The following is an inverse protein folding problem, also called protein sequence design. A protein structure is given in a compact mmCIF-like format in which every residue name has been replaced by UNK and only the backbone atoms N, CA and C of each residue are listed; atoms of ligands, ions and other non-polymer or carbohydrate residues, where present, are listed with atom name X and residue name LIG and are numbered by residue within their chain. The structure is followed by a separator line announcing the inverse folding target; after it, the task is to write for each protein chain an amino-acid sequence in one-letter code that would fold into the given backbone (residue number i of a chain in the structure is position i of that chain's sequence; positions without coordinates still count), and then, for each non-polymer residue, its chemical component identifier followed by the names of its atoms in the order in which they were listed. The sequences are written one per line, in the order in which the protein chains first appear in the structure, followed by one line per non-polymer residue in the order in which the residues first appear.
data_IF_580259603088
#
_entry.id   IF_580259603088
#
_cell.length_a   1.000
_cell.length_b   1.000
_cell.length_c   1.000
_cell.angle_alpha   90.00
_cell.angle_beta   90.00
_cell.angle_gamma   90.00
#
_symmetry.space_group_name_H-M   'P 1'
#
loop_
_entity.id
_entity.type
_entity.pdbx_description
1 polymer ?
#
# COMPACT_ATOMS: atom_id res chain seq x y z
N UNK A 1 24.88 20.81 -17.60
CA UNK A 1 24.82 21.02 -16.68
C UNK A 1 25.59 22.38 -15.92
N UNK A 2 24.68 22.45 -14.57
CA UNK A 2 25.00 24.10 -13.93
C UNK A 2 25.48 23.22 -12.41
N UNK A 3 26.40 23.56 -12.51
CA UNK A 3 27.59 22.98 -11.25
C UNK A 3 27.63 23.93 -10.29
N UNK A 4 27.33 25.25 -10.54
CA UNK A 4 27.43 26.31 -9.43
C UNK A 4 26.16 26.20 -8.00
N UNK A 5 24.76 25.53 -8.08
CA UNK A 5 24.43 25.43 -7.08
C UNK A 5 25.34 24.36 -5.96
N UNK A 6 25.45 23.06 -6.84
CA UNK A 6 26.29 22.33 -5.51
C UNK A 6 27.55 23.43 -5.62
N UNK A 7 28.33 24.40 -5.68
CA UNK A 7 29.30 24.77 -5.09
C UNK A 7 28.66 25.67 -4.05
N UNK A 8 27.87 26.08 -4.44
CA UNK A 8 27.13 26.72 -3.53
C UNK A 8 26.66 26.45 -2.06
N UNK A 9 26.03 25.38 -2.40
CA UNK A 9 25.64 24.39 -1.12
C UNK A 9 26.96 24.01 -0.38
N UNK A 10 28.27 23.46 -0.98
CA UNK A 10 29.30 23.02 -0.41
C UNK A 10 30.07 24.44 0.84
N UNK A 11 29.92 25.55 -0.21
CA UNK A 11 30.38 26.57 0.76
C UNK A 11 30.06 26.96 1.68
N UNK A 12 28.36 26.95 1.79
CA UNK A 12 27.69 27.52 2.96
C UNK A 12 27.48 26.30 3.98
N UNK A 13 27.57 25.22 3.94
CA UNK A 13 27.98 23.84 4.95
C UNK A 13 29.28 23.95 5.65
N UNK A 14 30.33 24.55 4.48
CA UNK A 14 31.57 24.75 5.51
C UNK A 14 31.87 26.02 6.01
N UNK A 15 30.57 27.11 5.66
CA UNK A 15 30.76 28.42 6.38
C UNK A 15 30.38 28.05 7.91
N UNK A 16 29.28 27.00 7.86
CA UNK A 16 29.17 26.42 9.45
C UNK A 16 29.48 25.37 10.32
N UNK A 17 31.21 25.39 9.65
CA UNK A 17 32.02 24.25 10.11
C UNK A 17 31.80 22.51 9.35
N UNK A 18 31.02 22.54 8.44
CA UNK A 18 30.93 21.22 8.02
C UNK A 18 31.58 21.00 6.94
N UNK A 19 32.34 19.76 6.55
CA UNK A 19 33.02 19.76 5.11
C UNK A 19 32.39 18.25 4.92
N UNK A 20 31.73 18.46 3.95
CA UNK A 20 30.94 16.92 3.25
C UNK A 20 32.72 16.26 2.96
N UNK A 21 32.62 15.03 2.71
CA UNK A 21 33.70 13.93 2.84
C UNK A 21 32.94 13.47 1.18
N UNK A 22 31.48 13.73 0.78
CA UNK A 22 31.02 12.87 -0.43
C UNK A 22 29.99 13.80 -1.21
N UNK A 23 29.72 13.98 -2.34
CA UNK A 23 28.60 15.12 -3.00
C UNK A 23 28.17 13.85 -3.91
N UNK A 24 26.72 13.94 -3.55
CA UNK A 24 25.86 12.94 -4.56
C UNK A 24 25.35 13.87 -5.35
N UNK A 25 25.52 14.24 -6.79
CA UNK A 25 24.95 15.18 -7.88
C UNK A 25 24.10 14.28 -8.32
N UNK A 26 22.80 15.01 -7.84
CA UNK A 26 21.94 14.57 -8.64
C UNK A 26 21.21 15.18 -10.14
N UNK A 27 21.25 14.81 -11.36
CA UNK A 27 20.80 15.19 -12.34
C UNK A 27 20.12 14.35 -13.60
N UNK A 28 19.29 15.15 -14.27
CA UNK A 28 18.56 14.60 -15.46
C UNK A 28 19.56 13.22 -16.32
N UNK A 29 20.72 13.46 -16.12
CA UNK A 29 22.01 12.33 -17.04
C UNK A 29 22.80 12.53 -16.04
N UNK A 30 23.72 11.73 -16.35
CA UNK A 30 25.18 11.66 -15.68
C UNK A 30 26.14 12.82 -15.96
N UNK A 31 26.68 13.00 -14.56
CA UNK A 31 27.71 14.50 -14.81
C UNK A 31 29.10 14.27 -15.42
N UNK A 32 29.04 14.78 -16.16
CA UNK A 32 30.32 14.53 -17.33
C UNK A 32 31.76 15.08 -15.94
N UNK A 33 32.94 14.19 -16.55
CA UNK A 33 33.98 14.68 -15.76
C UNK A 33 34.73 15.73 -15.42
N UNK A 34 34.41 16.79 -16.37
CA UNK A 34 34.66 18.18 -16.57
C UNK A 34 34.17 18.70 -15.75
N UNK A 35 32.92 18.82 -15.21
CA UNK A 35 32.15 19.04 -14.35
C UNK A 35 32.34 18.80 -12.89
N UNK A 36 32.66 17.17 -12.96
CA UNK A 36 33.20 16.65 -11.17
C UNK A 36 34.48 17.03 -10.74
N UNK A 37 35.29 17.19 -12.03
CA UNK A 37 36.52 18.13 -11.26
C UNK A 37 36.60 19.26 -10.59
N UNK A 38 35.58 20.04 -11.92
CA UNK A 38 35.00 21.44 -11.59
C UNK A 38 34.37 21.53 -10.37
N UNK A 39 33.24 20.80 -9.65
CA UNK A 39 32.66 20.82 -8.69
C UNK A 39 33.85 20.43 -7.32
N UNK A 40 34.61 19.52 -7.29
CA UNK A 40 35.60 19.14 -6.81
C UNK A 40 36.09 19.93 -6.23
N UNK A 41 36.81 20.32 -7.38
CA UNK A 41 37.92 21.83 -7.08
C UNK A 41 37.26 22.98 -5.85
N UNK A 42 36.24 23.39 -6.30
CA UNK A 42 35.01 24.49 -5.91
C UNK A 42 34.57 23.83 -4.47
N UNK A 43 34.66 22.69 -4.11
CA UNK A 43 33.46 21.85 -2.93
C UNK A 43 34.77 21.49 -1.56
N UNK A 44 36.19 21.29 -2.14
CA UNK A 44 37.47 20.66 -1.46
C UNK A 44 36.85 19.17 -1.04
N UNK A 45 35.82 18.34 -1.93
CA UNK A 45 35.85 17.26 -2.31
C UNK A 45 36.48 16.79 -3.47
N UNK A 46 37.67 15.46 -2.91
CA UNK A 46 38.47 14.46 -3.95
C UNK A 46 37.36 13.97 -4.85
N UNK A 47 37.98 13.94 -6.71
CA UNK A 47 36.79 13.86 -7.59
C UNK A 47 36.43 12.42 -7.44
N UNK A 48 37.31 11.27 -6.31
CA UNK A 48 36.89 10.36 -6.76
C UNK A 48 35.27 10.19 -5.68
N UNK A 49 35.06 11.13 -5.02
CA UNK A 49 34.10 11.63 -3.98
C UNK A 49 32.80 12.74 -4.48
N UNK A 50 33.13 13.05 -5.59
CA UNK A 50 32.26 13.52 -6.46
C UNK A 50 31.22 12.42 -7.52
N UNK A 51 30.32 11.70 -6.64
CA UNK A 51 29.15 10.91 -6.84
C UNK A 51 28.52 11.38 -8.46
N UNK A 52 28.04 11.00 -9.36
CA UNK A 52 26.85 10.94 -9.98
C UNK A 52 25.42 10.51 -10.33
N UNK A 53 24.93 11.01 -9.92
CA UNK A 53 23.67 10.32 -9.43
C UNK A 53 22.38 10.82 -10.72
N UNK A 54 22.04 10.17 -11.75
CA UNK A 54 21.17 10.50 -12.79
C UNK A 54 19.86 10.06 -12.48
N UNK A 55 18.60 10.41 -13.07
CA UNK A 55 17.57 9.78 -13.47
C UNK A 55 17.41 8.39 -14.12
N UNK A 56 16.88 7.58 -13.66
CA UNK A 56 16.74 6.29 -13.70
C UNK A 56 15.55 5.97 -14.18
N UNK A 57 14.93 4.80 -14.68
CA UNK A 57 13.72 4.30 -15.03
C UNK A 57 12.91 3.14 -14.10
N UNK A 58 13.96 2.85 -13.10
CA UNK A 58 13.60 1.81 -12.03
C UNK A 58 14.90 2.30 -11.03
N UNK A 59 14.42 3.02 -9.56
CA UNK A 59 15.26 3.17 -8.48
C UNK A 59 15.78 2.06 -7.73
N UNK A 60 15.25 0.81 -8.55
CA UNK A 60 16.56 -0.44 -7.86
C UNK A 60 17.51 -0.81 -8.83
N UNK A 61 18.03 0.24 -10.00
CA UNK A 61 19.26 0.06 -10.41
C UNK A 61 20.23 1.02 -9.31
N UNK A 62 19.52 1.77 -8.49
CA UNK A 62 20.67 3.09 -8.07
C UNK A 62 21.64 2.74 -7.37
N UNK A 63 21.54 1.55 -6.45
CA UNK A 63 22.57 0.84 -5.56
C UNK A 63 23.67 0.31 -6.34
N UNK A 64 23.44 -0.38 -7.90
CA UNK A 64 24.60 -0.79 -8.43
C UNK A 64 25.30 0.55 -9.25
N UNK A 65 24.58 1.61 -9.64
CA UNK A 65 25.21 2.87 -10.28
C UNK A 65 26.41 3.71 -9.20
N UNK A 66 25.69 3.35 -7.83
CA UNK A 66 26.15 3.81 -7.08
C UNK A 66 27.57 2.90 -6.20
N UNK A 67 27.41 1.84 -6.14
CA UNK A 67 28.69 0.84 -6.33
C UNK A 67 29.21 0.54 -7.48
N UNK A 68 29.81 0.80 -8.19
CA UNK A 68 29.97 1.23 -10.09
C UNK A 68 30.89 2.25 -9.72
N UNK A 69 30.68 3.05 -9.53
CA UNK A 69 31.49 4.47 -8.81
C UNK A 69 31.98 4.55 -7.47
N UNK A 70 32.34 3.34 -6.87
CA UNK A 70 33.25 3.23 -5.60
C UNK A 70 32.68 3.46 -4.58
N UNK A 71 31.37 4.03 -4.52
CA UNK A 71 30.88 4.85 -3.25
C UNK A 71 30.65 4.00 -1.74
N UNK A 72 29.91 2.86 -1.51
CA UNK A 72 30.16 1.88 -0.32
C UNK A 72 31.55 1.62 -0.30
N UNK A 73 32.35 0.68 -0.98
CA UNK A 73 33.92 1.36 -0.68
C UNK A 73 34.64 2.55 0.37
N UNK A 74 34.01 3.64 -0.33
CA UNK A 74 34.69 4.88 -0.11
C UNK A 74 34.43 5.49 1.56
N UNK A 75 32.73 4.72 1.80
CA UNK A 75 31.89 4.71 2.89
C UNK A 75 32.50 4.14 4.07
N UNK A 76 33.10 2.90 3.59
CA UNK A 76 33.95 2.05 4.66
C UNK A 76 35.32 2.44 4.93
N UNK A 77 35.92 2.81 4.14
CA UNK A 77 37.08 3.43 4.48
C UNK A 77 36.93 4.69 5.19
N UNK A 78 36.39 5.35 4.86
CA UNK A 78 36.09 6.53 6.14
C UNK A 78 35.50 6.43 7.11
N UNK A 79 35.12 5.63 7.23
CA UNK A 79 34.13 4.97 8.70
C UNK A 79 35.44 3.98 9.37
N UNK A 80 35.94 3.34 8.63
CA UNK A 80 36.71 2.98 9.17
C UNK A 80 36.22 0.98 9.59
N UNK A 81 35.34 0.50 8.71
CA UNK A 81 34.63 -0.19 8.61
C UNK A 81 35.30 -1.67 7.84
N UNK A 82 35.40 -2.21 8.63
CA UNK A 82 36.41 -4.03 7.94
C UNK A 82 34.72 -4.49 7.16
N UNK A 83 34.20 -4.52 6.46
CA UNK A 83 33.12 -5.27 5.75
C UNK A 83 33.63 -5.89 4.60
N UNK A 84 32.91 -7.30 4.27
CA UNK A 84 33.56 -7.57 2.55
C UNK A 84 32.56 -6.58 1.89
N UNK A 85 33.33 -7.15 0.53
CA UNK A 85 32.65 -6.41 -1.01
C UNK A 85 31.21 -6.31 -0.75
N UNK A 86 30.38 -5.33 -0.74
CA UNK A 86 29.02 -5.85 -1.45
C UNK A 86 28.64 -6.80 -2.19
N UNK A 87 27.36 -7.70 -2.61
CA UNK A 87 27.53 -8.10 -2.61
C UNK A 87 25.87 -7.77 -3.32
N UNK A 88 25.76 -7.12 -4.70
CA UNK A 88 24.60 -6.87 -5.53
C UNK A 88 23.44 -7.91 -5.86
N UNK A 89 23.60 -9.38 -6.04
CA UNK A 89 23.29 -9.80 -6.74
C UNK A 89 21.69 -9.91 -6.45
N UNK A 90 21.08 -9.34 -5.29
CA UNK A 90 19.74 -9.56 -5.35
C UNK A 90 19.16 -8.45 -5.70
N UNK A 91 20.40 -6.80 -6.01
CA UNK A 91 19.38 -5.77 -6.58
C UNK A 91 19.12 -6.10 -8.12
N UNK A 92 20.12 -6.86 -8.64
CA UNK A 92 20.80 -7.24 -9.99
C UNK A 92 19.38 -8.34 -10.43
N UNK A 93 18.87 -9.38 -9.35
CA UNK A 93 17.72 -9.98 -9.73
C UNK A 93 16.75 -9.24 -9.85
N UNK A 94 16.32 -7.83 -8.89
CA UNK A 94 14.85 -6.83 -8.73
C UNK A 94 14.84 -6.54 -9.72
N UNK A 95 15.98 -6.01 -10.22
CA UNK A 95 15.93 -5.32 -11.75
C UNK A 95 15.87 -6.29 -12.80
N UNK A 96 16.15 -7.26 -12.89
CA UNK A 96 15.53 -8.16 -13.95
C UNK A 96 13.96 -8.67 -13.94
N UNK A 97 14.09 -8.97 -12.79
CA UNK A 97 12.58 -9.06 -13.08
C UNK A 97 11.74 -7.72 -13.33
N UNK A 98 12.00 -6.77 -13.05
CA UNK A 98 11.37 -5.48 -13.58
C UNK A 98 11.28 -5.07 -14.69
N UNK A 99 12.44 -5.35 -15.83
CA UNK A 99 12.54 -5.67 -17.07
C UNK A 99 11.92 -6.31 -17.62
N UNK A 100 12.09 -7.52 -17.84
CA UNK A 100 11.49 -8.64 -17.80
C UNK A 100 10.38 -9.12 -17.36
N UNK A 101 8.96 -8.14 -17.06
CA UNK A 101 7.89 -9.56 -17.02
C UNK A 101 7.24 -10.26 -17.50
N UNK A 102 6.88 -11.50 -17.42
CA UNK A 102 6.24 -12.32 -18.33
C UNK A 102 4.83 -12.27 -18.17
N UNK A 103 4.27 -10.98 -17.66
CA UNK A 103 2.98 -10.86 -17.43
C UNK A 103 2.47 -9.31 -17.07
N UNK A 104 1.40 -9.38 -17.74
CA UNK A 104 0.83 -7.81 -17.65
C UNK A 104 -0.71 -8.43 -16.69
N UNK A 105 -1.00 -7.40 -15.64
CA UNK A 105 -2.58 -7.10 -14.85
C UNK A 105 -2.91 -5.40 -14.75
N UNK A 106 -4.13 -5.31 -15.01
CA UNK A 106 -4.64 -4.17 -14.71
C UNK A 106 -4.83 -3.80 -13.38
N UNK A 107 -5.04 -3.21 -12.64
CA UNK A 107 -5.76 -2.57 -11.41
C UNK A 107 -6.36 -1.31 -11.71
N UNK A 108 -7.62 -1.55 -11.30
CA UNK A 108 -8.31 -0.19 -10.87
C UNK A 108 -8.51 0.57 -9.48
N UNK A 109 -7.25 1.79 -9.42
CA UNK A 109 -7.42 2.45 -8.34
C UNK A 109 -8.57 3.31 -8.49
N UNK A 110 -9.51 2.75 -7.60
CA UNK A 110 -10.70 3.82 -7.18
C UNK A 110 -10.31 4.55 -6.04
N UNK A 111 -9.98 5.96 -6.37
CA UNK A 111 -9.86 6.39 -5.23
C UNK A 111 -10.28 8.41 -5.85
N UNK A 112 -10.15 9.28 -4.99
CA UNK A 112 -10.27 10.30 -4.90
C UNK A 112 -8.96 11.01 -5.33
N UNK A 113 -7.98 11.38 -5.25
CA UNK A 113 -6.55 11.77 -5.63
C UNK A 113 -5.86 11.17 -6.86
N UNK A 114 -6.42 11.20 -8.07
CA UNK A 114 -6.02 10.72 -9.06
C UNK A 114 -5.06 11.82 -9.38
N UNK A 115 -4.87 12.58 -9.29
CA UNK A 115 -4.50 13.60 -9.96
C UNK A 115 -2.49 13.61 -9.24
N UNK A 116 -2.85 13.33 -7.73
CA UNK A 116 -2.00 13.51 -6.95
C UNK A 116 -1.32 11.66 -6.70
N UNK A 117 -0.52 11.52 -7.52
CA UNK A 117 0.56 10.21 -8.10
C UNK A 117 1.24 10.13 -6.54
N UNK A 118 1.91 10.74 -5.96
CA UNK A 118 2.08 11.00 -4.18
C UNK A 118 1.48 10.57 -3.81
N UNK A 119 0.42 10.85 -3.25
CA UNK A 119 -0.58 10.33 -2.14
C UNK A 119 -1.17 8.71 -2.00
N UNK A 120 -0.66 7.99 -3.39
CA UNK A 120 -0.33 6.49 -2.86
C UNK A 120 0.78 6.00 -3.19
N UNK A 121 1.66 6.33 -3.63
CA UNK A 121 3.09 6.03 -3.76
C UNK A 121 3.73 5.02 -2.54
N UNK A 122 3.05 4.84 -1.24
CA UNK A 122 3.73 4.10 -0.67
C UNK A 122 2.80 2.29 -1.09
N UNK A 123 1.13 2.81 -1.49
CA UNK A 123 0.47 1.75 -2.10
C UNK A 123 0.62 1.30 -3.63
N UNK A 124 1.16 2.20 -4.52
CA UNK A 124 1.63 1.87 -5.92
C UNK A 124 2.85 1.03 -6.14
N UNK A 125 4.32 1.53 -4.45
CA UNK A 125 5.31 0.69 -4.66
C UNK A 125 4.67 -1.24 -4.00
N UNK A 126 3.41 -0.85 -3.74
CA UNK A 126 3.30 -2.31 -2.74
C UNK A 126 2.77 -3.11 -3.82
N UNK A 127 2.03 -2.47 -4.57
CA UNK A 127 1.92 -3.37 -6.19
C UNK A 127 2.52 -3.56 -7.05
N UNK A 128 3.87 -3.01 -7.30
CA UNK A 128 5.02 -3.52 -7.76
C UNK A 128 5.46 -4.18 -7.25
N UNK A 129 6.04 -4.07 -6.01
CA UNK A 129 6.30 -5.21 -4.96
C UNK A 129 5.85 -6.96 -5.52
N UNK A 130 4.27 -7.02 -5.42
CA UNK A 130 3.56 -7.94 -5.59
C UNK A 130 3.69 -8.40 -7.09
N UNK A 131 4.18 -7.19 -8.20
CA UNK A 131 4.10 -7.44 -9.74
C UNK A 131 5.55 -8.30 -10.02
N UNK A 132 6.41 -7.78 -9.16
CA UNK A 132 7.82 -8.91 -9.43
C UNK A 132 7.80 -9.59 -8.74
N UNK A 133 7.33 -10.06 -7.55
CA UNK A 133 6.69 -11.35 -7.08
C UNK A 133 6.23 -12.96 -7.88
N UNK A 134 5.31 -12.33 -8.47
CA UNK A 134 4.61 -12.79 -9.24
C UNK A 134 4.87 -12.78 -11.19
N UNK A 135 6.27 -12.53 -11.33
CA UNK A 135 7.13 -12.03 -12.56
C UNK A 135 5.70 -11.16 -13.43
N UNK A 136 5.53 -10.08 -13.35
CA UNK A 136 4.37 -9.65 -13.76
C UNK A 136 4.59 -7.91 -13.85
N UNK A 137 4.06 -7.10 -14.86
CA UNK A 137 3.98 -5.88 -14.82
C UNK A 137 2.78 -5.16 -14.53
N UNK A 138 2.55 -4.61 -13.13
CA UNK A 138 1.80 -4.09 -12.59
C UNK A 138 0.89 -2.39 -12.90
N UNK A 139 0.29 -2.31 -14.25
CA UNK A 139 0.16 -1.22 -14.64
C UNK A 139 -1.70 -0.80 -13.95
N UNK A 140 -1.24 0.33 -13.32
CA UNK A 140 -2.24 1.00 -12.32
C UNK A 140 -3.10 2.39 -12.68
N UNK A 141 -4.08 2.37 -12.90
CA UNK A 141 -4.95 3.17 -13.37
C UNK A 141 -5.76 3.87 -12.27
N UNK A 142 -5.67 5.14 -12.11
CA UNK A 142 -6.33 6.07 -11.25
C UNK A 142 -7.98 6.01 -11.42
N UNK A 143 -9.17 5.72 -11.25
CA UNK A 143 -10.51 6.22 -11.66
C UNK A 143 -10.93 7.10 -10.14
N UNK A 144 -11.05 8.43 -10.68
CA UNK A 144 -11.79 9.66 -9.77
C UNK A 144 -13.19 8.32 -9.56
N UNK A 145 -13.71 7.63 -7.92
CA UNK A 145 -14.43 7.53 -7.91
C UNK A 145 -15.69 8.44 -7.56
N UNK A 146 -15.55 9.89 -8.24
CA UNK A 146 -16.74 10.63 -8.09
C UNK A 146 -17.53 10.55 -9.39
N UNK A 147 -16.53 9.94 -10.45
CA UNK A 147 -17.28 9.55 -11.89
C UNK A 147 -17.64 8.43 -12.08
N UNK A 148 -17.87 7.88 -10.86
CA UNK A 148 -18.76 6.32 -11.12
C UNK A 148 -20.07 6.57 -10.50
N UNK A 149 -21.08 5.92 -11.21
CA UNK A 149 -21.99 5.36 -10.65
C UNK A 149 -22.33 4.27 -11.38
N UNK A 150 -23.78 3.52 -10.85
CA UNK A 150 -24.68 2.34 -11.03
C UNK A 150 -24.61 2.28 -12.85
N UNK A 151 -24.92 3.70 -13.80
CA UNK A 151 -25.04 3.23 -14.68
C UNK A 151 -23.63 3.11 -15.65
N UNK A 152 -22.88 3.71 -15.16
CA UNK A 152 -21.49 3.51 -15.46
C UNK A 152 -20.87 2.65 -15.38
N UNK A 153 -20.54 2.02 -13.98
CA UNK A 153 -19.59 1.23 -13.67
C UNK A 153 -19.20 0.11 -14.22
N UNK A 154 -19.95 -0.75 -14.82
CA UNK A 154 -19.84 -1.86 -15.81
C UNK A 154 -18.41 -0.99 -17.03
N UNK A 155 -18.65 -0.37 -17.49
CA UNK A 155 -18.34 0.60 -19.04
C UNK A 155 -16.65 1.08 -18.34
N UNK A 156 -16.83 1.68 -16.85
CA UNK A 156 -15.35 2.51 -16.66
C UNK A 156 -14.57 1.21 -16.01
N UNK A 157 -15.37 0.25 -15.11
CA UNK A 157 -14.11 -1.18 -14.69
C UNK A 157 -14.18 -2.25 -15.18
N UNK A 158 -15.22 -2.33 -16.18
CA UNK A 158 -15.23 -4.00 -17.05
C UNK A 158 -13.91 -4.11 -17.84
N UNK A 159 -12.88 -3.64 -17.83
CA UNK A 159 -11.82 -3.26 -18.57
C UNK A 159 -10.31 -4.37 -17.49
N UNK A 160 -10.83 -4.06 -16.29
CA UNK A 160 -9.33 -4.35 -15.17
C UNK A 160 -9.69 -5.82 -14.79
N UNK A 161 -8.49 -6.21 -14.59
CA UNK A 161 -8.50 -7.50 -14.13
C UNK A 161 -8.59 -7.52 -12.19
N UNK A 162 -8.37 -6.91 -11.89
CA UNK A 162 -8.86 -6.39 -10.66
C UNK A 162 -8.93 -4.75 -9.61
N UNK A 163 -10.03 -5.05 -8.68
CA UNK A 163 -10.20 -3.51 -8.51
C UNK A 163 -9.74 -3.34 -6.83
N UNK A 164 -8.85 -2.34 -6.84
CA UNK A 164 -8.31 -1.72 -5.40
C UNK A 164 -9.06 -0.35 -5.14
N UNK A 165 -9.69 -0.64 -3.79
CA UNK A 165 -10.37 0.94 -3.13
C UNK A 165 -9.28 1.27 -2.11
N UNK A 166 -8.43 2.37 -2.29
CA UNK A 166 -7.74 2.87 -1.12
C UNK A 166 -8.12 3.56 -0.17
N UNK A 167 -7.49 3.31 1.16
CA UNK A 167 -7.94 4.04 2.52
C UNK A 167 -8.14 5.41 1.73
N UNK A 168 -8.49 6.29 2.97
CA UNK A 168 -9.08 7.76 2.86
C UNK A 168 -10.14 8.58 3.82
N UNK A 169 -10.64 9.86 3.87
CA UNK A 169 -11.23 9.98 4.93
C UNK A 169 -12.28 11.20 3.94
N UNK A 170 -13.12 11.00 4.72
CA UNK A 170 -14.58 12.05 4.39
C UNK A 170 -15.06 11.27 3.09
N UNK A 171 -16.48 11.81 3.03
CA UNK A 171 -17.82 11.77 2.45
C UNK A 171 -17.47 11.62 0.69
N UNK A 172 -16.59 12.68 0.38
CA UNK A 172 -16.38 12.50 -0.89
C UNK A 172 -16.38 11.26 -1.87
N UNK A 173 -17.17 10.72 -2.88
CA UNK A 173 -17.18 9.97 -3.68
C UNK A 173 -16.75 8.63 -3.34
N UNK A 174 -17.38 8.39 -1.88
CA UNK A 174 -17.43 7.15 -1.48
C UNK A 174 -19.16 6.59 -2.12
N UNK A 175 -20.05 7.13 -2.66
CA UNK A 175 -21.22 6.49 -3.37
C UNK A 175 -20.32 5.39 -4.68
N UNK A 176 -19.21 5.98 -5.26
CA UNK A 176 -18.76 5.72 -6.55
C UNK A 176 -17.94 4.69 -6.01
N UNK A 177 -17.04 4.70 -4.88
CA UNK A 177 -16.50 3.03 -4.20
C UNK A 177 -17.49 2.18 -4.15
N UNK A 178 -18.48 2.55 -3.26
CA UNK A 178 -19.40 1.54 -3.25
C UNK A 178 -20.08 0.73 -4.42
N UNK A 179 -20.19 1.58 -5.36
CA UNK A 179 -20.71 1.07 -6.57
C UNK A 179 -19.58 0.21 -7.34
N UNK A 180 -18.13 0.76 -7.08
CA UNK A 180 -17.17 -0.36 -7.30
C UNK A 180 -16.91 -1.65 -6.76
N UNK A 181 -16.94 -1.49 -5.27
CA UNK A 181 -17.34 -2.48 -4.36
C UNK A 181 -18.40 -3.75 -4.81
N UNK A 182 -19.55 -3.16 -5.01
CA UNK A 182 -20.55 -4.07 -5.79
C UNK A 182 -20.14 -4.74 -7.30
N UNK A 183 -20.20 -3.77 -8.15
CA UNK A 183 -19.79 -4.50 -9.69
C UNK A 183 -18.14 -5.47 -9.09
N UNK A 184 -17.49 -5.46 -8.53
CA UNK A 184 -16.38 -6.41 -7.80
C UNK A 184 -17.20 -7.67 -7.79
N UNK A 185 -18.09 -7.38 -6.54
CA UNK A 185 -19.04 -8.54 -5.90
C UNK A 185 -19.40 -9.80 -6.96
N UNK A 186 -20.28 -8.70 -7.08
CA UNK A 186 -21.01 -9.21 -8.97
C UNK A 186 -20.69 -10.00 -9.94
N UNK A 187 -19.38 -9.37 -10.40
CA UNK A 187 -18.45 -9.96 -11.59
C UNK A 187 -17.53 -10.79 -11.14
N UNK A 188 -17.35 -11.07 -9.80
CA UNK A 188 -16.23 -12.04 -10.00
C UNK A 188 -15.14 -11.12 -9.98
N UNK A 189 -14.24 -10.09 -9.87
CA UNK A 189 -13.18 -9.69 -10.32
C UNK A 189 -12.85 -9.54 -8.96
N UNK A 190 -11.13 -9.94 -9.01
CA UNK A 190 -10.26 -9.38 -7.87
C UNK A 190 -10.62 -8.21 -7.25
N UNK A 191 -11.25 -7.84 -5.98
CA UNK A 191 -11.04 -7.11 -4.89
C UNK A 191 -10.54 -6.62 -3.77
N UNK A 192 -10.08 -5.65 -3.43
CA UNK A 192 -8.71 -5.20 -2.28
C UNK A 192 -9.68 -3.73 -1.68
N UNK A 193 -9.87 -4.10 -0.53
CA UNK A 193 -10.71 -2.83 0.27
C UNK A 193 -9.36 -2.04 1.48
N UNK A 194 -8.52 -1.08 1.34
CA UNK A 194 -7.63 -1.29 2.46
C UNK A 194 -8.40 -0.06 2.99
N UNK A 195 -8.37 -0.11 4.51
CA UNK A 195 -8.71 0.93 5.54
C UNK A 195 -10.42 1.45 5.21
N UNK A 196 -10.55 2.77 4.82
CA UNK A 196 -11.81 2.92 4.00
C UNK A 196 -12.44 1.97 2.98
N UNK A 197 -11.46 1.59 1.85
CA UNK A 197 -12.02 0.41 1.20
C UNK A 197 -12.80 -0.53 2.13
N UNK A 198 -12.13 -1.63 3.36
CA UNK A 198 -12.79 -2.08 3.60
C UNK A 198 -14.45 -1.60 4.50
N UNK A 199 -14.37 -0.32 5.10
CA UNK A 199 -15.33 -0.08 5.59
C UNK A 199 -16.54 0.14 4.13
N UNK A 200 -15.98 0.51 2.89
CA UNK A 200 -16.98 0.93 1.88
C UNK A 200 -17.61 -0.53 1.68
N UNK A 201 -16.73 -1.70 1.69
CA UNK A 201 -17.07 -2.70 1.07
C UNK A 201 -17.98 -3.48 2.33
N UNK A 202 -17.70 -3.60 3.37
CA UNK A 202 -19.08 -3.94 4.53
C UNK A 202 -20.74 -3.24 3.89
N UNK A 203 -20.02 -1.53 4.27
CA UNK A 203 -21.75 -0.57 3.71
C UNK A 203 -22.60 -1.29 2.56
N UNK A 204 -21.70 -1.41 1.30
CA UNK A 204 -21.93 -2.57 0.15
C UNK A 204 -22.98 -3.49 0.64
N UNK A 205 -22.19 -4.21 1.22
CA UNK A 205 -22.68 -5.87 1.49
C UNK A 205 -23.78 -5.61 2.61
N UNK A 206 -23.62 -4.91 3.39
CA UNK A 206 -25.13 -4.08 4.39
C UNK A 206 -25.95 -4.00 3.14
N UNK A 207 -26.08 -2.69 2.40
CA UNK A 207 -27.10 -2.66 1.34
C UNK A 207 -27.36 -3.54 0.70
N UNK A 208 -27.07 -4.24 -0.10
CA UNK A 208 -27.42 -4.90 -1.11
C UNK A 208 -27.46 -6.34 -0.80
N UNK A 209 -26.79 -7.14 0.24
CA UNK A 209 -26.83 -8.44 0.93
C UNK A 209 -27.77 -8.63 2.08
N UNK A 210 -26.98 -7.76 2.77
CA UNK A 210 -27.56 -8.24 4.15
C UNK A 210 -29.09 -6.72 4.20
N UNK A 211 -29.48 -6.55 3.49
CA UNK A 211 -31.02 -6.06 2.91
C UNK A 211 -30.83 -4.71 3.74
N UNK A 212 -30.01 -4.34 4.78
CA UNK A 212 -29.98 -2.70 5.63
C UNK A 212 -30.11 -1.76 4.47
N UNK A 213 -31.00 -1.25 3.98
CA UNK A 213 -31.54 -0.35 3.43
C UNK A 213 -30.91 0.63 4.11
N UNK A 214 -30.08 1.93 3.13
CA UNK A 214 -29.49 3.13 3.79
C UNK A 214 -28.23 2.89 5.08
N UNK A 215 -27.71 1.63 5.02
CA UNK A 215 -26.55 1.14 5.80
C UNK A 215 -25.28 2.73 5.64
N UNK A 216 -24.58 3.14 6.41
CA UNK A 216 -23.60 3.84 5.99
C UNK A 216 -22.42 3.92 7.10
N UNK A 217 -21.63 5.04 7.12
CA UNK A 217 -20.56 4.97 8.33
C UNK A 217 -21.32 6.97 8.49
N UNK A 218 -20.65 7.01 9.91
CA UNK A 218 -21.56 7.91 10.90
C UNK A 218 -20.72 8.90 10.35
N UNK A 219 -19.17 8.50 9.80
CA UNK A 219 -18.16 9.78 9.42
C UNK A 219 -19.02 10.73 7.66
N UNK A 220 -19.95 9.67 7.06
CA UNK A 220 -20.56 10.42 5.85
C UNK A 220 -21.98 10.24 6.16
N UNK A 221 -22.28 10.07 6.77
CA UNK A 221 -24.11 10.42 7.31
C UNK A 221 -24.04 10.09 9.10
N UNK A 222 -23.95 11.03 9.73
CA UNK A 222 -24.05 10.98 11.73
C UNK A 222 -25.72 10.68 11.56
N UNK A 223 -27.13 10.69 10.77
CA UNK A 223 -28.10 10.28 11.06
C UNK A 223 -28.39 8.81 10.17
N UNK A 224 -27.76 8.19 9.71
CA UNK A 224 -27.98 7.32 8.82
C UNK A 224 -28.58 6.03 9.85
N UNK A 225 -29.45 4.96 9.05
CA UNK A 225 -30.11 4.63 10.02
C UNK A 225 -30.12 3.15 10.15
N UNK A 226 -28.50 2.39 9.73
CA UNK A 226 -27.88 1.47 9.89
C UNK A 226 -26.40 2.18 9.95
N UNK A 227 -25.85 2.37 10.81
CA UNK A 227 -24.36 3.13 11.55
C UNK A 227 -23.51 1.67 11.53
N UNK A 228 -23.05 0.76 10.02
CA UNK A 228 -22.54 -0.13 10.01
C UNK A 228 -20.85 -0.34 10.37
N UNK A 229 -20.83 0.85 10.26
CA UNK A 229 -19.45 1.79 10.68
C UNK A 229 -19.63 2.86 11.16
N UNK A 230 -18.76 3.10 12.25
CA UNK A 230 -19.01 3.88 13.50
C UNK A 230 -17.72 4.43 14.06
N UNK A 231 -17.75 5.54 15.21
CA UNK A 231 -16.83 5.76 15.64
C UNK A 231 -16.91 4.82 17.09
N UNK A 232 -15.55 4.43 17.67
CA UNK A 232 -15.66 3.22 19.00
C UNK A 232 -15.64 4.71 19.79
N UNK A 233 -16.68 3.96 20.98
CA UNK A 233 -17.02 4.94 21.76
C UNK A 233 -16.40 4.25 23.03
N UNK A 234 -15.60 3.17 23.65
CA UNK A 234 -14.62 3.04 24.26
C UNK A 234 -13.65 2.08 23.59
N UNK A 235 -12.54 1.95 24.40
CA UNK A 235 -11.42 1.11 23.78
C UNK A 235 -9.83 1.26 24.79
N UNK A 236 -9.35 0.30 24.92
CA UNK A 236 -8.91 0.21 25.58
C UNK A 236 -7.23 0.71 24.84
N UNK A 237 -5.88 1.74 25.78
CA UNK A 237 -4.79 1.99 25.33
C UNK A 237 -3.87 0.69 25.86
N UNK A 238 -2.88 1.08 24.87
CA UNK A 238 -1.54 0.35 25.39
C UNK A 238 -0.95 -0.13 26.93
N UNK A 239 -1.27 1.22 27.52
CA UNK A 239 -1.44 0.65 29.22
C UNK A 239 -2.57 0.54 29.92
N UNK A 240 -2.96 -0.30 29.33
CA UNK A 240 -4.65 -0.77 29.99
C UNK A 240 -5.74 0.56 30.50
N UNK A 241 -5.40 1.16 30.16
CA UNK A 241 -6.40 2.11 30.57
C UNK A 241 -7.65 2.57 29.51
N UNK A 242 -8.94 2.52 29.89
CA UNK A 242 -9.78 2.61 29.10
C UNK A 242 -10.32 4.05 28.52
N UNK A 243 -9.87 4.17 27.78
CA UNK A 243 -10.68 5.84 26.94
C UNK A 243 -12.19 5.62 26.62
N UNK A 244 -12.67 6.25 27.37
CA UNK A 244 -14.05 6.90 26.36
C UNK A 244 -14.11 7.74 25.31
N UNK A 245 -14.95 8.31 25.14
CA UNK A 245 -15.66 9.17 23.68
C UNK A 245 -16.81 9.45 24.33
N UNK A 246 -17.33 10.56 23.78
CA UNK A 246 -18.33 11.57 23.37
C UNK A 246 -18.38 12.07 22.80
N UNK A 247 -19.73 13.08 22.21
CA UNK A 247 -20.00 13.78 21.24
C UNK A 247 -18.66 14.87 21.10
N UNK A 248 -18.62 15.64 22.29
CA UNK A 248 -17.49 16.43 22.49
C UNK A 248 -15.94 16.12 22.82
N UNK A 249 -15.99 14.72 22.44
CA UNK A 249 -14.26 14.33 22.27
C UNK A 249 -13.32 14.82 21.16
N UNK A 250 -12.30 15.26 21.87
CA UNK A 250 -11.08 15.69 20.39
C UNK A 250 -10.66 14.72 19.76
N UNK A 251 -11.40 14.38 18.40
CA UNK A 251 -11.02 13.68 17.27
C UNK A 251 -9.70 13.36 17.21
N UNK A 252 -8.34 13.74 17.33
CA UNK A 252 -7.28 14.32 17.01
C UNK A 252 -6.48 13.44 18.06
N UNK A 253 -6.68 12.90 19.30
CA UNK A 253 -6.26 12.12 20.09
C UNK A 253 -6.53 10.64 20.18
N UNK A 254 -7.69 10.67 19.33
CA UNK A 254 -8.67 9.36 18.92
C UNK A 254 -8.14 8.51 17.92
N UNK A 255 -7.29 8.38 17.32
CA UNK A 255 -7.15 7.71 16.18
C UNK A 255 -6.09 6.17 16.43
N UNK A 256 -6.79 5.35 15.99
CA UNK A 256 -5.78 3.96 16.47
C UNK A 256 -4.70 4.51 15.60
N UNK A 257 -3.56 4.13 15.75
CA UNK A 257 -2.14 4.39 15.24
C UNK A 257 -1.39 3.03 15.79
N UNK A 258 -0.57 3.01 14.30
CA UNK A 258 0.75 2.11 14.44
C UNK A 258 0.56 0.64 14.85
N UNK A 259 1.63 -0.28 14.84
CA UNK A 259 1.21 -1.80 14.74
C UNK A 259 0.33 -2.53 15.90
N UNK A 260 -0.23 -2.98 15.65
CA UNK A 260 -1.13 -4.09 16.64
C UNK A 260 -1.38 -5.44 15.82
N UNK A 261 -1.70 -6.34 16.66
CA UNK A 261 -1.81 -7.77 16.36
C UNK A 261 -3.36 -7.84 16.36
N UNK A 262 -3.35 -8.87 15.49
CA UNK A 262 -5.13 -9.54 15.27
C UNK A 262 -5.08 -11.35 15.42
N UNK A 263 -6.04 -11.69 15.50
CA UNK A 263 -5.71 -13.29 15.49
C UNK A 263 -7.09 -13.55 14.43
N UNK A 264 -6.61 -14.18 13.43
CA UNK A 264 -6.97 -14.72 12.19
C UNK A 264 -7.66 -16.19 11.97
N UNK A 265 -8.96 -16.20 11.99
CA UNK A 265 -9.79 -17.54 11.54
C UNK A 265 -9.22 -18.67 10.92
N UNK A 266 -9.53 -19.36 10.93
CA UNK A 266 -9.14 -20.72 10.29
C UNK A 266 -9.86 -21.07 9.19
N UNK A 267 -9.33 -21.41 7.69
CA UNK A 267 -10.24 -21.85 6.68
C UNK A 267 -10.58 -20.62 5.90
N UNK A 268 -9.98 -19.26 6.89
CA UNK A 268 -10.39 -17.98 5.92
C UNK A 268 -8.78 -18.06 4.76
N UNK A 269 -9.14 -17.33 3.61
CA UNK A 269 -8.56 -16.75 2.53
C UNK A 269 -7.04 -15.73 3.70
N UNK A 270 -7.34 -14.78 4.60
CA UNK A 270 -6.67 -13.91 5.18
C UNK A 270 -5.74 -15.24 6.41
N UNK A 271 -5.97 -16.66 7.10
CA UNK A 271 -5.30 -17.60 7.23
C UNK A 271 -4.62 -17.93 6.46
N UNK A 272 -5.20 -18.14 4.97
CA UNK A 272 -3.81 -18.76 4.19
C UNK A 272 -2.73 -18.27 3.75
N UNK A 273 -2.94 -16.52 3.85
CA UNK A 273 -1.85 -15.46 3.54
C UNK A 273 -0.72 -15.48 4.82
N UNK A 274 -1.61 -15.53 6.25
CA UNK A 274 -0.67 -14.68 7.48
C UNK A 274 -0.46 -15.94 8.57
N UNK A 275 -1.48 -16.86 8.33
CA UNK A 275 -1.23 -17.83 9.60
C UNK A 275 -2.53 -17.58 10.17
N UNK A 276 -2.20 -17.74 11.61
CA UNK A 276 -2.98 -17.86 12.82
C UNK A 276 -3.02 -16.03 13.22
N UNK A 277 -2.09 -15.68 13.28
CA UNK A 277 -1.91 -13.81 13.66
C UNK A 277 -1.18 -13.34 12.53
N UNK A 278 -1.81 -11.80 12.65
CA UNK A 278 -1.67 -10.49 11.68
C UNK A 278 -1.28 -9.95 12.35
N UNK A 279 0.08 -9.12 12.41
CA UNK A 279 0.94 -7.87 12.71
C UNK A 279 0.32 -6.81 11.86
N UNK A 280 0.17 -5.75 11.83
CA UNK A 280 0.01 -4.90 10.81
C UNK A 280 -0.67 -3.11 11.33
N UNK A 281 -0.51 -2.09 10.46
CA UNK A 281 -0.15 -0.72 11.05
C UNK A 281 -1.29 -0.21 10.37
N UNK A 282 -1.95 1.08 11.69
CA UNK A 282 -3.17 0.92 11.64
C UNK A 282 -3.39 3.14 11.65
N UNK A 283 -3.98 3.21 11.26
CA UNK A 283 -4.68 4.81 10.67
C UNK A 283 -6.00 5.12 10.51
N UNK A 284 -6.98 4.87 11.59
CA UNK A 284 -8.45 5.21 11.53
C UNK A 284 -8.87 5.31 12.71
N UNK A 285 -10.03 5.90 12.76
CA UNK A 285 -10.86 6.19 13.69
C UNK A 285 -12.49 5.30 13.36
N UNK A 286 -12.99 4.98 12.18
CA UNK A 286 -13.84 4.55 12.44
C UNK A 286 -13.78 3.44 12.02
N UNK A 287 -14.57 2.15 12.70
CA UNK A 287 -14.41 0.66 12.48
C UNK A 287 -16.04 0.33 12.52
N UNK A 288 -15.60 -1.21 11.91
CA UNK A 288 -17.15 -1.72 11.89
C UNK A 288 -18.02 -2.06 13.03
N UNK A 289 -19.29 -1.59 12.96
CA UNK A 289 -20.24 -1.77 14.58
C UNK A 289 -20.65 -3.19 14.91
N UNK A 290 -20.19 -3.29 16.01
CA UNK A 290 -19.86 -4.77 16.65
C UNK A 290 -21.75 -5.51 16.22
N UNK A 291 -22.55 -4.71 16.70
CA UNK A 291 -24.33 -4.67 16.45
C UNK A 291 -24.12 -4.97 15.28
N UNK A 292 -23.81 -4.89 14.30
CA UNK A 292 -24.72 -5.45 12.71
C UNK A 292 -23.23 -6.67 12.48
N UNK A 293 -22.33 -7.04 13.09
CA UNK A 293 -21.46 -8.23 12.69
C UNK A 293 -22.43 -9.64 12.29
N UNK A 294 -23.23 -10.06 13.66
CA UNK A 294 -24.00 -10.80 13.33
C UNK A 294 -25.01 -11.19 12.03
N UNK A 295 -25.70 -10.01 11.59
CA UNK A 295 -26.35 -9.77 10.80
C UNK A 295 -25.46 -9.90 9.52
N UNK A 296 -24.56 -9.60 9.07
CA UNK A 296 -23.95 -9.32 7.81
C UNK A 296 -22.89 -11.04 7.89
N UNK A 297 -22.55 -11.57 9.35
CA UNK A 297 -22.06 -12.84 9.09
C UNK A 297 -23.64 -13.94 8.46
N UNK A 298 -24.80 -13.66 9.34
CA UNK A 298 -25.83 -14.59 8.96
C UNK A 298 -25.85 -14.05 7.17
N UNK A 299 -25.68 -12.84 6.66
CA UNK A 299 -25.97 -12.66 5.29
C UNK A 299 -24.68 -13.65 4.26
N UNK A 300 -23.31 -13.77 4.90
CA UNK A 300 -22.46 -14.61 4.78
C UNK A 300 -20.92 -13.65 4.19
N UNK A 301 -21.26 -12.99 5.07
CA UNK A 301 -19.58 -12.30 5.58
C UNK A 301 -19.01 -12.62 6.07
N UNK A 302 -17.90 -13.46 5.87
CA UNK A 302 -16.60 -13.51 6.83
C UNK A 302 -16.09 -12.44 7.55
N UNK A 303 -16.00 -12.27 9.09
CA UNK A 303 -14.98 -11.51 9.72
C UNK A 303 -14.03 -12.61 9.79
N UNK A 304 -12.74 -12.44 9.31
CA UNK A 304 -11.62 -13.28 9.72
C UNK A 304 -10.52 -12.88 10.32
N UNK A 305 -10.73 -11.32 10.87
CA UNK A 305 -9.63 -11.35 11.74
C UNK A 305 -10.00 -10.13 12.76
N UNK A 306 -9.97 -10.19 13.89
CA UNK A 306 -10.39 -9.63 15.13
C UNK A 306 -8.87 -9.22 16.13
N UNK A 307 -9.02 -8.03 16.36
CA UNK A 307 -7.89 -7.48 17.39
C UNK A 307 -7.95 -8.82 18.61
N UNK A 308 -6.47 -8.55 19.34
CA UNK A 308 -6.35 -9.81 20.26
C UNK A 308 -7.25 -9.08 21.14
N UNK A 309 -7.13 -7.65 21.82
CA UNK A 309 -7.54 -6.37 22.64
C UNK A 309 -9.07 -6.52 22.92
N UNK A 310 -9.52 -5.72 21.92
CA UNK A 310 -10.74 -5.51 21.72
C UNK A 310 -11.70 -5.87 21.45
N UNK A 311 -11.11 -7.09 20.40
CA UNK A 311 -12.14 -8.02 19.08
C UNK A 311 -12.68 -6.97 18.24
N UNK A 312 -12.21 -6.46 18.07
CA UNK A 312 -12.67 -5.37 16.96
C UNK A 312 -12.13 -5.47 15.23
N UNK A 313 -12.88 -5.80 14.50
CA UNK A 313 -13.05 -6.32 13.05
C UNK A 313 -11.78 -5.73 12.35
N UNK A 314 -10.93 -6.59 11.83
CA UNK A 314 -9.52 -6.05 11.06
C UNK A 314 -9.72 -6.51 9.67
N UNK A 315 -10.25 -7.23 9.39
CA UNK A 315 -10.43 -8.74 7.72
C UNK A 315 -11.91 -8.71 7.63
N UNK A 316 -12.61 -8.22 6.57
CA UNK A 316 -13.93 -8.87 6.25
C UNK A 316 -13.61 -9.87 4.68
N UNK A 317 -13.98 -11.00 4.70
CA UNK A 317 -14.05 -11.64 3.19
C UNK A 317 -15.45 -12.48 2.71
N UNK A 318 -15.01 -12.76 1.54
CA UNK A 318 -16.29 -13.55 0.83
C UNK A 318 -15.75 -14.90 1.11
N UNK A 319 -16.61 -15.78 1.66
CA UNK A 319 -16.00 -17.53 1.07
C UNK A 319 -15.59 -17.76 0.01
N UNK A 320 -14.48 -18.29 -0.88
CA UNK A 320 -13.72 -18.98 -1.90
C UNK A 320 -15.12 -19.07 -2.94
N UNK A 321 -15.81 -19.77 -2.63
CA UNK A 321 -16.87 -20.39 -3.16
C UNK A 321 -18.02 -19.50 -3.03
N UNK A 322 -17.78 -19.10 -3.16
CA UNK A 322 -18.72 -17.57 -3.41
C UNK A 322 -18.24 -16.77 -4.20
N UNK A 323 -16.87 -16.34 -4.10
CA UNK A 323 -15.91 -15.07 -4.73
C UNK A 323 -14.38 -15.39 -4.98
N UNK A 324 -13.72 -15.39 -5.66
CA UNK A 324 -12.51 -15.94 -6.25
C UNK A 324 -11.69 -14.79 -5.04
N UNK A 325 -11.58 -14.12 -5.31
CA UNK A 325 -10.85 -13.04 -3.85
C UNK A 325 -11.80 -11.50 -3.93
N UNK A 326 -12.75 -11.43 -2.85
CA UNK A 326 -13.24 -10.27 -1.91
C UNK A 326 -13.01 -10.30 -0.83
N UNK A 327 -11.57 -8.97 -0.35
CA UNK A 327 -10.86 -9.00 1.11
C UNK A 327 -10.91 -7.28 0.94
N UNK A 328 -11.47 -7.28 2.41
CA UNK A 328 -11.40 -6.02 2.88
C UNK A 328 -10.39 -5.93 4.35
N UNK A 329 -9.11 -4.93 4.50
CA UNK A 329 -8.67 -4.97 5.42
C UNK A 329 -8.43 -3.81 6.36
N UNK A 330 -8.94 -3.20 7.31
CA UNK A 330 -8.56 -2.20 8.38
C UNK A 330 -7.35 -1.16 8.17
N UNK A 331 -6.27 -2.17 8.55
CA UNK A 331 -5.12 -1.86 8.62
C UNK A 331 -4.51 -1.65 7.08
N UNK A 332 -3.33 -0.60 7.06
CA UNK A 332 -2.35 0.03 5.81
C UNK A 332 -1.36 -1.43 5.54
N UNK A 333 -1.30 -2.11 4.76
CA UNK A 333 -0.16 -3.48 4.25
C UNK A 333 0.87 -2.56 3.27
N UNK A 334 0.31 -1.88 2.73
CA UNK A 334 1.88 -1.17 2.22
C UNK A 334 2.51 -0.92 2.58
N UNK A 335 2.46 -0.28 4.03
CA UNK A 335 3.75 0.14 4.66
C UNK A 335 4.80 -0.71 5.28
N UNK A 336 4.58 -2.03 5.47
CA UNK A 336 5.14 -3.44 5.31
C UNK A 336 5.55 -3.90 4.38
N UNK A 337 5.67 -3.33 2.85
CA UNK A 337 5.88 -3.92 1.74
C UNK A 337 7.12 -3.89 1.53
N UNK A 338 8.05 -4.71 1.31
CA UNK A 338 9.61 -4.50 0.66
C UNK A 338 9.54 -4.92 -1.16
N UNK A 339 10.85 -4.49 -1.55
CA UNK A 339 11.20 -5.21 -2.86
C UNK A 339 11.67 -6.57 -2.76
N UNK A 340 12.04 -6.54 -1.54
CA UNK A 340 12.43 -8.34 -1.84
C UNK A 340 11.52 -9.43 -1.28
N UNK A 341 10.40 -9.77 -0.56
CA UNK A 341 9.22 -10.57 -0.94
C UNK A 341 7.90 -9.73 -0.76
N UNK A 342 8.09 -8.59 -1.24
CA UNK A 342 6.59 -7.99 -1.15
C UNK A 342 6.01 -8.24 0.12
N UNK A 343 4.77 -7.94 0.16
CA UNK A 343 3.77 -8.19 1.01
C UNK A 343 2.65 -9.35 0.68
N UNK A 344 2.38 -10.16 1.52
CA UNK A 344 1.58 -11.45 1.17
C UNK A 344 0.39 -11.15 0.66
N UNK A 345 -0.22 -10.21 1.60
CA UNK A 345 -1.36 -9.89 0.61
C UNK A 345 -1.68 -9.20 -0.46
N UNK A 346 -0.96 -8.14 -0.87
CA UNK A 346 -0.37 -7.67 -2.17
C UNK A 346 -0.07 -9.11 -3.19
N UNK A 347 0.80 -9.68 -2.87
CA UNK A 347 1.23 -11.04 -3.38
C UNK A 347 0.39 -11.67 -3.78
N UNK A 348 -0.61 -12.20 -3.22
CA UNK A 348 -1.68 -12.98 -3.32
C UNK A 348 -3.02 -12.53 -4.25
N UNK A 349 -3.00 -11.15 -4.00
CA UNK A 349 -4.05 -10.46 -4.79
C UNK A 349 -3.55 -10.31 -5.89
N UNK A 350 -2.12 -9.87 -6.27
CA UNK A 350 -1.64 -9.94 -8.12
C UNK A 350 -2.31 -11.32 -8.24
N UNK A 351 -1.66 -12.46 -7.76
CA UNK A 351 -2.01 -13.54 -8.74
C UNK A 351 -2.80 -13.67 -8.10
N UNK A 352 -3.86 -13.98 -8.02
CA UNK A 352 -5.49 -14.59 -7.85
C UNK A 352 -6.04 -13.48 -9.11
N UNK A 353 -5.82 -12.34 -9.18
CA UNK A 353 -6.38 -11.48 -10.54
C UNK A 353 -5.54 -12.28 -11.97
N UNK A 354 -4.02 -12.36 -12.05
CA UNK A 354 -3.78 -13.32 -13.13
C UNK A 354 -4.58 -14.43 -13.25
N UNK A 355 -4.39 -15.31 -12.22
CA UNK A 355 -5.18 -17.08 -12.50
C UNK A 355 -6.65 -16.33 -12.99
N UNK A 356 -7.15 -15.35 -12.63
CA UNK A 356 -8.28 -15.30 -13.23
C UNK A 356 -8.33 -15.17 -14.51
N UNK A 357 -7.36 -13.93 -15.06
CA UNK A 357 -7.35 -13.97 -16.62
C UNK A 357 -6.80 -14.51 -17.15
N UNK A 358 -5.97 -15.51 -16.86
CA UNK A 358 -5.61 -16.38 -17.36
C UNK A 358 -6.84 -18.05 -17.48
N UNK A 359 -8.30 -17.36 -17.06
CA UNK A 359 -9.21 -18.60 -16.94
C UNK A 359 -8.79 -19.88 -16.10
N UNK A 360 -7.73 -19.40 -15.19
CA UNK A 360 -7.59 -20.93 -14.43
C UNK A 360 -8.78 -19.95 -12.99
N UNK A 361 -9.58 -20.62 -12.99
CA UNK A 361 -10.73 -20.38 -11.98
C UNK A 361 -10.48 -21.62 -10.88
N UNK A 362 -9.95 -21.43 -9.51
CA UNK A 362 -9.77 -22.57 -8.46
C UNK A 362 -9.04 -22.88 -7.55
N UNK A 363 -9.73 -23.01 -6.08
CA UNK A 363 -8.92 -22.97 -4.71
C UNK A 363 -7.53 -23.25 -4.82
N UNK A 364 -7.10 -23.75 -5.66
CA UNK A 364 -5.31 -24.18 -5.77
C UNK A 364 -4.15 -22.75 -5.43
N UNK A 365 -5.19 -21.85 -5.73
CA UNK A 365 -4.14 -20.55 -6.36
C UNK A 365 -2.97 -20.03 -5.20
N UNK A 366 -3.73 -20.26 -3.81
CA UNK A 366 -2.59 -19.82 -2.39
C UNK A 366 -2.07 -20.48 -1.84
N UNK A 367 -2.34 -22.01 -2.41
CA UNK A 367 -0.81 -22.96 -1.69
C UNK A 367 0.35 -23.02 -2.15
N UNK A 368 0.69 -22.20 -3.60
CA UNK A 368 1.74 -21.85 -4.06
C UNK A 368 2.84 -20.83 -3.32
N UNK A 369 2.15 -19.86 -2.36
CA UNK A 369 2.51 -18.48 -1.85
C UNK A 369 2.79 -18.83 -0.02
N UNK A 370 3.22 -19.50 0.23
CA UNK A 370 3.98 -20.49 1.45
C UNK A 370 5.12 -20.52 1.45
#
# INVERSE_FOLDING_TARGET
LKTKPTQHTAKELRAIGIQADVLLCRADRRVPDEERAKISLFSNVPEWGVISMWDVDTIYKVPRILHEQGLDGLICDKLRLNTPPANLQRWDDLVFEVEHPQHTVTVAMVGKYVDLSDSYKSLNEALRHAGMKNHAKVQIEYIDSETISADNVAKVLGRFDAILVPGGFGARGVEGKICAAQYARENQVAYLGICLGMQVATIEYARHVAGLKGANSTEFDAKTPHPVIALIDEWQDADGSIQKRDANSDLGGTMRLGAQSSDVSEGTIAHQIYGPVVTERHRHRYEANEHYLERLRAAGLMISALTQRDHLTEIVELPQSVHPWYVGVQFHPEFKSTPWDGHPLFNAYIRVALDLKGGVAGANTLKAVA
#
